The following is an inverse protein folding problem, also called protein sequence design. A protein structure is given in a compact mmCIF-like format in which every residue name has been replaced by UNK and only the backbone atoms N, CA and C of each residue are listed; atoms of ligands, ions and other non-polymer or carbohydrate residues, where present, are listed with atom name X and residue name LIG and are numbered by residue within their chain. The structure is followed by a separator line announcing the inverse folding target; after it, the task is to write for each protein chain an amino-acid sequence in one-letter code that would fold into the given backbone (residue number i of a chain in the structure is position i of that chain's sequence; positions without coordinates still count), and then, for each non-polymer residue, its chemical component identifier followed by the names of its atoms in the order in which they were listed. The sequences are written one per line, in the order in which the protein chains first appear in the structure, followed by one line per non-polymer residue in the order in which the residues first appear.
data_IF_996255522856
#
_entry.id   IF_996255522856
#
_cell.length_a   1.000
_cell.length_b   1.000
_cell.length_c   1.000
_cell.angle_alpha   90.00
_cell.angle_beta   90.00
_cell.angle_gamma   90.00
#
_symmetry.space_group_name_H-M   'P 1'
#
loop_
_entity.id
_entity.type
_entity.pdbx_description
1 polymer ?
#
# COMPACT_ATOMS: atom_id res chain seq x y z
N UNK A 1 -34.32 -28.92 -19.80
CA UNK A 1 -33.78 -27.58 -19.70
C UNK A 1 -32.74 -27.79 -18.56
N UNK A 2 -31.47 -27.53 -18.70
CA UNK A 2 -30.62 -27.25 -17.44
C UNK A 2 -30.16 -25.94 -17.40
N UNK A 3 -30.88 -25.66 -16.27
CA UNK A 3 -29.80 -24.37 -16.08
C UNK A 3 -28.74 -23.82 -15.78
N UNK A 4 -27.86 -23.21 -16.63
CA UNK A 4 -26.67 -22.53 -16.57
C UNK A 4 -26.45 -21.96 -14.98
N UNK A 5 -26.00 -22.48 -14.40
CA UNK A 5 -25.05 -21.69 -13.43
C UNK A 5 -24.17 -20.36 -13.63
N UNK A 6 -24.10 -19.44 -13.64
CA UNK A 6 -23.74 -18.36 -14.05
C UNK A 6 -22.17 -18.33 -12.87
N UNK A 7 -21.09 -18.70 -13.36
CA UNK A 7 -19.71 -18.32 -12.21
C UNK A 7 -20.03 -17.45 -11.96
N UNK A 8 -20.31 -16.75 -11.06
CA UNK A 8 -20.30 -15.73 -10.57
C UNK A 8 -18.60 -15.01 -10.89
N UNK A 9 -18.48 -14.13 -11.83
CA UNK A 9 -17.26 -13.54 -12.29
C UNK A 9 -16.55 -12.79 -10.47
N UNK A 10 -15.18 -13.22 -10.21
CA UNK A 10 -14.59 -12.96 -8.98
C UNK A 10 -14.61 -11.39 -9.42
N UNK A 11 -15.14 -10.30 -8.30
CA UNK A 11 -14.97 -10.04 -7.74
C UNK A 11 -13.86 -9.12 -8.09
N UNK A 12 -13.30 -8.12 -8.44
CA UNK A 12 -11.86 -7.46 -8.53
C UNK A 12 -11.90 -7.09 -7.14
N UNK A 13 -9.90 -7.43 -6.68
CA UNK A 13 -9.67 -6.14 -5.77
C UNK A 13 -10.29 -5.30 -5.23
N UNK A 14 -10.89 -4.11 -6.22
CA UNK A 14 -10.89 -3.04 -5.88
C UNK A 14 -12.18 -2.75 -5.45
N UNK A 15 -13.27 -3.33 -5.83
CA UNK A 15 -14.64 -3.75 -5.21
C UNK A 15 -14.45 -3.82 -3.76
N UNK A 16 -13.67 -4.64 -3.40
CA UNK A 16 -13.29 -5.12 -1.86
C UNK A 16 -12.92 -3.63 -1.16
N UNK A 17 -11.86 -3.42 -1.89
CA UNK A 17 -10.77 -2.63 -1.35
C UNK A 17 -10.95 -0.84 -0.92
N UNK A 18 -11.81 -0.49 -1.78
CA UNK A 18 -11.88 0.97 -2.47
C UNK A 18 -12.83 1.74 -1.45
N UNK A 19 -13.95 0.81 -0.98
CA UNK A 19 -14.87 1.84 -0.17
C UNK A 19 -13.84 1.73 1.20
N UNK A 20 -13.05 0.43 1.76
CA UNK A 20 -12.73 0.62 3.03
C UNK A 20 -11.40 1.66 3.03
N UNK A 21 -10.74 1.45 2.06
CA UNK A 21 -9.36 2.50 2.14
C UNK A 21 -9.93 3.59 1.90
N UNK A 22 -11.25 4.13 1.00
CA UNK A 22 -11.81 5.66 0.70
C UNK A 22 -12.47 5.96 2.44
N UNK A 23 -12.84 5.28 2.93
CA UNK A 23 -13.39 5.72 4.36
C UNK A 23 -12.93 7.31 5.01
N UNK A 24 -11.35 7.40 5.47
CA UNK A 24 -11.22 8.21 5.85
C UNK A 24 -9.93 8.84 4.85
N UNK A 25 -9.79 9.38 4.20
CA UNK A 25 -8.39 9.79 3.54
C UNK A 25 -7.81 10.69 4.18
N UNK A 26 -8.53 11.32 5.04
CA UNK A 26 -7.59 12.80 5.47
C UNK A 26 -6.53 11.87 6.45
N UNK A 27 -7.16 11.36 7.50
CA UNK A 27 -6.39 10.30 8.65
C UNK A 27 -5.55 9.22 8.00
N UNK A 28 -5.83 8.99 6.60
CA UNK A 28 -4.72 7.82 5.96
C UNK A 28 -3.67 8.65 5.78
N UNK A 29 -3.84 9.95 5.23
CA UNK A 29 -2.63 11.18 5.10
C UNK A 29 -1.65 11.11 6.51
N UNK A 30 -2.07 10.88 7.41
CA UNK A 30 -1.28 11.14 8.59
C UNK A 30 -0.01 10.14 8.64
N UNK A 31 -0.36 9.13 7.85
CA UNK A 31 0.53 7.36 7.80
C UNK A 31 0.92 7.77 6.85
N UNK A 32 0.65 8.12 5.65
CA UNK A 32 1.08 7.91 4.39
C UNK A 32 2.00 8.79 3.87
N UNK A 33 2.12 9.73 4.50
CA UNK A 33 3.62 11.32 4.55
C UNK A 33 4.31 10.68 5.33
N UNK A 34 4.32 9.62 6.57
CA UNK A 34 5.97 9.30 6.92
C UNK A 34 7.02 8.13 6.32
N UNK A 35 5.86 7.98 5.13
CA UNK A 35 6.45 6.92 4.10
C UNK A 35 7.37 7.70 3.40
N UNK A 36 7.26 8.95 3.25
CA UNK A 36 8.14 9.75 2.11
C UNK A 36 9.40 9.20 2.46
N UNK A 37 10.06 9.06 3.80
CA UNK A 37 11.61 8.60 3.38
C UNK A 37 12.02 7.21 2.68
N UNK A 38 10.98 6.14 2.80
CA UNK A 38 11.18 4.88 2.27
C UNK A 38 11.00 4.86 0.49
N UNK A 39 10.15 6.13 0.08
CA UNK A 39 9.98 6.00 -1.05
C UNK A 39 11.14 7.05 -2.02
N UNK A 40 11.59 7.76 -1.07
CA UNK A 40 13.32 8.63 -1.47
C UNK A 40 14.36 7.86 -1.34
N UNK A 41 14.50 6.14 -0.82
CA UNK A 41 15.17 5.45 -0.59
C UNK A 41 15.22 4.62 -2.34
N UNK A 42 13.94 4.05 -2.00
CA UNK A 42 13.72 3.60 -3.54
C UNK A 42 13.97 4.59 -4.73
N UNK A 43 13.66 5.43 -4.79
CA UNK A 43 13.81 7.21 -6.16
C UNK A 43 15.49 6.83 -5.98
N UNK A 44 16.10 6.70 -4.70
CA UNK A 44 17.70 6.47 -5.19
C UNK A 44 18.37 5.44 -5.94
N UNK A 45 17.50 4.53 -5.91
CA UNK A 45 17.84 3.36 -6.92
C UNK A 45 17.73 2.98 -7.65
N UNK A 46 16.83 3.63 -8.36
CA UNK A 46 16.30 3.69 -10.01
C UNK A 46 16.58 5.04 -10.74
N UNK A 47 17.28 5.04 -11.81
CA UNK A 47 17.13 6.34 -12.71
C UNK A 47 16.06 6.80 -13.05
N UNK A 48 15.75 8.36 -12.44
CA UNK A 48 14.66 8.82 -12.96
C UNK A 48 15.06 10.06 -13.65
N UNK A 49 14.55 10.44 -14.47
CA UNK A 49 14.89 11.62 -16.17
C UNK A 49 13.76 12.57 -15.69
N UNK A 50 13.93 14.37 -15.56
CA UNK A 50 12.57 14.68 -15.92
C UNK A 50 11.91 14.70 -17.05
N UNK A 51 10.88 14.42 -17.46
CA UNK A 51 9.63 14.11 -18.43
C UNK A 51 9.37 12.32 -18.55
N UNK A 52 10.17 11.38 -17.72
CA UNK A 52 9.55 9.78 -17.59
C UNK A 52 8.16 10.00 -16.78
N UNK A 53 7.42 9.34 -17.38
CA UNK A 53 5.83 8.26 -16.99
C UNK A 53 6.39 7.65 -15.81
N UNK A 54 6.05 8.11 -14.70
CA UNK A 54 5.79 7.17 -13.80
C UNK A 54 4.38 7.04 -12.83
N UNK A 55 4.07 5.56 -13.09
CA UNK A 55 3.01 4.84 -12.44
C UNK A 55 3.16 4.86 -11.19
N UNK A 56 2.27 5.07 -9.88
CA UNK A 56 2.08 4.18 -8.59
C UNK A 56 0.77 4.10 -8.32
N UNK A 57 0.76 2.53 -8.37
CA UNK A 57 -0.20 1.44 -8.47
C UNK A 57 -0.32 1.51 -6.51
N UNK A 58 -2.15 1.99 -6.65
CA UNK A 58 -2.49 1.82 -5.15
C UNK A 58 -1.51 3.16 -4.43
N UNK A 59 -1.86 4.42 -5.41
CA UNK A 59 -0.99 5.46 -4.96
C UNK A 59 -1.71 6.36 -4.00
N UNK A 60 -2.69 6.00 -3.22
CA UNK A 60 -3.33 6.34 -2.29
C UNK A 60 -3.56 7.95 -1.98
N UNK A 61 -3.14 9.05 -1.05
CA UNK A 61 -3.43 10.35 -1.33
C UNK A 61 -2.55 10.90 -1.87
N UNK A 62 -1.36 10.41 -2.63
CA UNK A 62 -0.75 11.21 -3.26
C UNK A 62 0.60 11.11 -2.84
N UNK A 63 1.11 11.17 -1.86
CA UNK A 63 2.53 11.50 -1.57
C UNK A 63 3.38 11.19 -2.59
N UNK A 64 3.68 9.65 -3.04
CA UNK A 64 4.83 9.46 -3.51
C UNK A 64 4.73 10.21 -5.18
N UNK A 65 3.55 10.59 -5.70
CA UNK A 65 3.41 11.58 -7.03
C UNK A 65 3.50 13.09 -6.68
N UNK A 66 3.57 13.48 -5.47
CA UNK A 66 4.21 15.12 -5.38
C UNK A 66 5.88 14.79 -5.79
N UNK A 67 6.63 13.46 -5.17
CA UNK A 67 7.78 13.12 -5.23
C UNK A 67 8.42 13.26 -6.56
N UNK A 68 7.08 12.54 -7.49
CA UNK A 68 7.87 12.23 -9.06
C UNK A 68 7.48 13.85 -9.08
N UNK A 69 6.40 14.12 -9.23
CA UNK A 69 6.13 15.85 -9.81
C UNK A 69 7.33 16.74 -9.65
N UNK A 70 7.95 16.69 -8.61
CA UNK A 70 9.05 17.84 -7.90
C UNK A 70 10.38 17.65 -8.78
N UNK A 71 10.43 16.00 -9.03
CA UNK A 71 11.61 15.70 -9.87
C UNK A 71 11.55 16.21 -11.33
N UNK A 72 10.82 16.63 -11.71
CA UNK A 72 9.97 16.73 -13.12
C UNK A 72 9.78 15.87 -14.26
N UNK A 73 9.52 14.67 -13.41
CA UNK A 73 8.79 13.55 -14.47
C UNK A 73 7.39 13.83 -13.97
N UNK A 74 6.30 12.75 -14.93
CA UNK A 74 5.24 13.16 -15.34
C UNK A 74 4.42 11.83 -14.35
N UNK A 75 4.11 11.95 -13.28
CA UNK A 75 2.97 11.53 -12.44
C UNK A 75 1.44 10.99 -13.08
N UNK A 76 1.83 9.38 -12.60
CA UNK A 76 0.08 8.97 -12.98
C UNK A 76 0.01 8.05 -11.48
N UNK A 77 -1.22 7.93 -11.39
CA UNK A 77 -1.41 7.06 -10.04
C UNK A 77 -2.65 6.09 -10.66
N UNK A 78 -2.80 5.42 -9.85
CA UNK A 78 -4.45 4.20 -9.78
C UNK A 78 -4.45 4.20 -8.49
N UNK A 79 -5.84 4.16 -7.76
CA UNK A 79 -5.99 3.81 -6.33
C UNK A 79 -7.54 3.00 -6.20
N UNK A 80 -8.03 1.72 -6.14
CA UNK A 80 -9.12 1.34 -5.85
C UNK A 80 -9.80 2.59 -5.12
N UNK A 81 -9.71 3.38 -4.73
CA UNK A 81 -10.38 4.07 -3.65
C UNK A 81 -10.97 5.74 -4.54
N UNK A 82 -12.12 6.15 -5.08
CA UNK A 82 -12.28 7.17 -5.48
C UNK A 82 -11.90 8.54 -4.64
N UNK A 83 -12.42 8.30 -3.03
CA UNK A 83 -12.19 9.16 -1.87
C UNK A 83 -10.61 9.78 -1.99
N UNK A 84 -9.62 8.25 -1.94
CA UNK A 84 -8.45 8.45 -2.10
C UNK A 84 -7.90 9.17 -2.92
N UNK A 85 -8.11 9.11 -4.46
CA UNK A 85 -7.72 9.26 -5.78
C UNK A 85 -8.23 10.87 -5.59
N UNK A 86 -9.64 11.09 -5.18
CA UNK A 86 -9.84 12.61 -5.11
C UNK A 86 -9.10 13.68 -4.26
N UNK A 87 -8.42 12.72 -3.51
CA UNK A 87 -7.63 13.66 -2.64
C UNK A 87 -6.31 13.70 -3.26
N UNK A 88 -5.95 12.55 -3.87
CA UNK A 88 -4.49 12.69 -4.79
C UNK A 88 -4.53 13.55 -5.81
N UNK A 89 -5.55 14.07 -6.61
CA UNK A 89 -5.74 14.58 -7.70
C UNK A 89 -6.00 16.17 -6.81
N UNK A 90 -6.25 16.77 -6.08
CA UNK A 90 -6.57 17.87 -4.90
C UNK A 90 -4.57 18.08 -4.51
N UNK A 91 -3.93 17.05 -4.17
CA UNK A 91 -2.94 17.11 -3.56
C UNK A 91 -1.92 17.51 -4.76
N UNK A 92 -2.08 16.86 -5.97
CA UNK A 92 -1.16 16.84 -7.34
C UNK A 92 -1.79 17.20 -8.19
N UNK A 93 -2.52 18.43 -8.67
CA UNK A 93 -3.20 18.41 -9.71
C UNK A 93 -2.65 18.48 -10.96
N UNK A 94 -1.26 18.59 -11.58
CA UNK A 94 -0.13 17.96 -12.42
C UNK A 94 -0.60 16.37 -12.80
N UNK A 95 -0.79 15.15 -11.40
CA UNK A 95 -0.97 14.34 -11.95
C UNK A 95 -1.86 13.44 -12.75
N UNK A 96 -1.59 12.61 -13.13
CA UNK A 96 -2.96 11.91 -13.52
C UNK A 96 -3.53 11.09 -12.91
N UNK A 97 -4.46 10.81 -11.95
CA UNK A 97 -5.11 9.61 -11.26
C UNK A 97 -6.30 9.33 -11.76
N UNK A 98 -6.31 7.74 -11.47
CA UNK A 98 -7.24 7.39 -12.06
C UNK A 98 -7.77 6.30 -11.13
N UNK A 99 -9.65 6.19 -10.84
CA UNK A 99 -9.67 4.75 -10.15
C UNK A 99 -9.47 3.88 -10.69
N UNK A 100 -9.20 2.60 -10.20
CA UNK A 100 -9.15 1.44 -10.97
C UNK A 100 -8.45 0.61 -10.33
N UNK A 101 -8.33 -0.83 -10.51
CA UNK A 101 -8.27 -1.98 -10.28
C UNK A 101 -6.66 -2.39 -10.35
N UNK A 102 -5.58 -3.00 -9.60
CA UNK A 102 -4.08 -3.23 -9.80
C UNK A 102 -3.94 -4.40 -10.84
N UNK A 103 -5.31 -5.20 -11.23
CA UNK A 103 -5.14 -6.40 -11.71
C UNK A 103 -6.10 -6.75 -13.15
N UNK A 104 -6.26 -5.21 -13.41
CA UNK A 104 -6.42 -4.84 -14.79
C UNK A 104 -6.22 -3.35 -14.82
N UNK A 105 -4.95 -2.93 -14.97
CA UNK A 105 -4.89 -1.64 -15.14
C UNK A 105 -5.15 -0.73 -16.84
N UNK A 106 -5.59 0.60 -16.23
CA UNK A 106 -6.31 0.95 -17.03
C UNK A 106 -5.59 2.07 -18.14
N UNK A 107 -4.34 1.72 -18.97
CA UNK A 107 -3.24 2.02 -19.73
C UNK A 107 -2.93 1.09 -20.37
N UNK A 108 -2.02 1.25 -21.54
CA UNK A 108 -1.79 0.81 -22.87
C UNK A 108 -0.33 -0.45 -22.24
N UNK A 109 -0.08 -1.00 -23.08
CA UNK A 109 1.53 -1.96 -22.66
C UNK A 109 2.73 -1.00 -23.05
N UNK A 110 3.85 -1.05 -22.60
CA UNK A 110 5.29 -0.55 -22.83
C UNK A 110 4.92 1.07 -22.30
N UNK A 111 4.19 1.55 -21.64
CA UNK A 111 3.51 3.05 -21.33
C UNK A 111 4.43 3.73 -20.34
N UNK A 112 4.86 2.79 -19.14
CA UNK A 112 5.90 3.73 -18.38
C UNK A 112 7.09 3.33 -18.25
N UNK A 113 7.82 4.06 -18.03
CA UNK A 113 9.34 4.23 -17.68
C UNK A 113 9.83 3.60 -16.35
N UNK A 114 8.75 3.78 -15.04
CA UNK A 114 9.20 3.49 -13.86
C UNK A 114 7.63 2.54 -13.43
N UNK A 115 7.28 1.57 -13.01
CA UNK A 115 5.72 1.66 -12.39
C UNK A 115 6.30 1.05 -10.64
N UNK A 116 5.55 1.47 -10.07
CA UNK A 116 5.68 1.44 -8.39
C UNK A 116 4.46 0.91 -7.61
N UNK A 117 4.50 0.29 -6.28
CA UNK A 117 3.40 -0.14 -5.64
C UNK A 117 3.93 -0.24 -4.18
N UNK A 118 3.56 1.02 -3.22
CA UNK A 118 4.08 0.63 -2.01
C UNK A 118 2.75 0.15 -1.02
N UNK A 119 3.09 -0.57 -0.23
CA UNK A 119 2.27 -1.28 0.25
C UNK A 119 1.10 -1.51 -0.21
N UNK A 120 1.08 -1.71 -1.63
CA UNK A 120 -0.49 -1.56 -2.12
C UNK A 120 -0.38 -3.86 -2.95
N UNK A 121 0.26 -3.87 -3.59
CA UNK A 121 -0.09 -5.02 -4.38
C UNK A 121 -0.24 -6.73 -3.50
N UNK A 122 -0.13 -6.51 -2.44
CA UNK A 122 -0.56 -7.56 -1.16
C UNK A 122 -1.72 -7.59 -1.17
N UNK A 123 -2.61 -6.64 -1.28
CA UNK A 123 -3.90 -6.28 -1.53
C UNK A 123 -4.72 -6.84 -2.53
N UNK A 124 -4.00 -6.95 -3.39
CA UNK A 124 -4.82 -7.72 -4.78
C UNK A 124 -5.07 -9.08 -4.56
N UNK A 125 -6.27 -9.67 -5.32
CA UNK A 125 -6.99 -10.86 -4.89
C UNK A 125 -5.94 -12.02 -5.27
N UNK A 126 -5.11 -11.53 -6.49
CA UNK A 126 -3.84 -12.58 -7.60
C UNK A 126 -2.80 -11.54 -7.44
N UNK A 127 -2.03 -11.59 -6.32
CA UNK A 127 -0.97 -10.72 -6.88
C UNK A 127 0.36 -10.86 -7.75
N UNK A 128 -0.10 -12.26 -8.47
CA UNK A 128 0.79 -12.37 -9.17
C UNK A 128 0.05 -11.43 -10.48
N UNK A 129 -1.23 -12.00 -10.61
CA UNK A 129 -1.90 -10.84 -11.79
C UNK A 129 -1.52 -9.70 -11.73
N UNK A 130 -1.59 -9.11 -10.61
CA UNK A 130 -1.27 -7.29 -9.99
C UNK A 130 -0.02 -7.09 -10.48
N UNK A 131 1.16 -7.92 -10.20
CA UNK A 131 2.35 -8.02 -10.86
C UNK A 131 2.96 -8.08 -12.33
N UNK A 132 1.82 -9.23 -12.88
CA UNK A 132 1.76 -8.79 -14.44
C UNK A 132 1.28 -7.91 -15.12
N UNK A 133 0.13 -7.25 -14.22
CA UNK A 133 -0.37 -5.76 -15.02
C UNK A 133 1.04 -5.01 -14.76
N UNK A 134 1.32 -5.03 -13.69
CA UNK A 134 2.99 -3.80 -13.78
C UNK A 134 3.91 -3.65 -14.64
N UNK A 135 4.07 -5.23 -14.98
CA UNK A 135 4.98 -5.25 -16.01
C UNK A 135 4.34 -5.10 -17.37
N UNK A 136 3.13 -5.42 -17.98
CA UNK A 136 2.71 -5.49 -18.82
C UNK A 136 2.45 -3.70 -19.42
N UNK A 137 2.24 -2.68 -18.54
CA UNK A 137 2.30 -1.61 -18.42
C UNK A 137 3.70 -0.77 -18.54
N UNK A 138 4.96 -1.26 -17.74
CA UNK A 138 6.32 -0.67 -17.91
C UNK A 138 6.36 -1.08 -19.33
N UNK A 139 7.75 -0.05 -19.53
CA UNK A 139 8.28 -0.08 -20.91
C UNK A 139 9.47 -1.26 -20.56
N UNK A 140 9.62 -2.28 -21.71
CA UNK A 140 10.55 -3.17 -21.45
C UNK A 140 12.01 -2.81 -21.08
N UNK A 141 12.13 -3.62 -19.72
CA UNK A 141 13.98 -3.08 -19.07
C UNK A 141 13.61 -2.19 -18.15
N UNK A 142 12.01 -1.53 -17.84
CA UNK A 142 11.84 -0.47 -16.87
C UNK A 142 11.52 -0.92 -15.66
N UNK A 143 12.22 -0.41 -15.01
CA UNK A 143 11.56 -0.82 -13.44
C UNK A 143 10.64 -0.92 -12.76
N UNK A 144 9.97 -2.37 -11.98
CA UNK A 144 8.83 -1.96 -11.22
C UNK A 144 9.66 -2.22 -9.80
N UNK A 145 8.90 -1.30 -8.99
CA UNK A 145 9.57 -1.15 -7.69
C UNK A 145 8.07 -1.72 -6.35
N UNK A 146 8.27 -2.71 -5.59
CA UNK A 146 7.61 -3.36 -5.23
C UNK A 146 8.12 -2.98 -3.76
N UNK A 147 7.10 -2.70 -2.87
CA UNK A 147 7.44 -2.30 -0.97
C UNK A 147 6.32 -2.84 -0.34
N UNK A 148 6.72 -3.97 0.01
CA UNK A 148 5.93 -4.21 1.33
C UNK A 148 6.45 -4.04 2.57
N UNK A 149 5.44 -4.52 3.73
CA UNK A 149 6.01 -4.87 5.24
C UNK A 149 7.20 -5.43 5.37
N UNK A 150 8.49 -4.87 6.12
CA UNK A 150 9.72 -5.51 6.47
C UNK A 150 9.16 -6.89 7.85
N UNK A 151 10.42 -7.15 8.50
CA UNK A 151 10.07 -8.25 9.18
C UNK A 151 9.43 -7.88 10.22
N UNK A 152 8.58 -9.01 11.21
CA UNK A 152 7.71 -8.70 11.90
C UNK A 152 8.15 -8.20 13.31
N UNK A 153 9.53 -8.43 13.73
CA UNK A 153 10.51 -8.04 14.84
C UNK A 153 10.67 -6.65 14.83
N UNK A 154 10.80 -6.26 13.73
CA UNK A 154 11.76 -4.73 13.15
C UNK A 154 10.28 -3.72 13.32
N UNK A 155 9.09 -4.13 13.33
CA UNK A 155 8.03 -3.30 13.29
C UNK A 155 7.03 -2.96 14.80
N UNK A 156 7.52 -1.91 15.23
CA UNK A 156 6.14 -1.29 16.37
C UNK A 156 4.16 -1.66 16.35
N UNK A 157 4.82 -1.73 14.98
CA UNK A 157 3.02 -1.89 14.84
C UNK A 157 2.65 -2.88 15.01
N UNK A 158 3.16 -3.78 14.86
CA UNK A 158 2.83 -5.09 15.74
C UNK A 158 2.39 -5.58 16.54
N UNK A 159 2.57 -4.72 17.84
CA UNK A 159 1.97 -4.51 19.05
C UNK A 159 -0.02 -3.99 18.84
N UNK A 160 0.04 -3.03 17.82
CA UNK A 160 -1.04 -2.99 17.58
C UNK A 160 -2.20 -4.40 16.81
N UNK A 161 -1.49 -4.78 15.96
CA UNK A 161 -1.89 -6.33 15.21
C UNK A 161 -2.68 -6.86 16.41
N UNK A 162 -1.82 -7.14 17.76
CA UNK A 162 -1.84 -8.20 18.79
C UNK A 162 -3.21 -7.55 19.39
N UNK A 163 -3.60 -5.95 19.50
CA UNK A 163 -4.50 -5.35 20.58
C UNK A 163 -5.48 -5.41 19.48
N UNK A 164 -5.83 -5.45 18.20
CA UNK A 164 -6.73 -5.09 17.53
C UNK A 164 -7.40 -6.65 16.89
N UNK A 165 -6.37 -7.87 17.00
CA UNK A 165 -7.28 -9.24 16.71
C UNK A 165 -8.69 -9.75 17.90
N UNK A 166 -8.96 -9.31 18.50
CA UNK A 166 -10.47 -9.33 19.22
C UNK A 166 -11.40 -8.82 18.46
N UNK A 167 -11.32 -7.79 17.83
CA UNK A 167 -12.03 -6.75 17.27
C UNK A 167 -12.50 -7.23 16.06
N UNK A 168 -11.83 -8.65 15.21
CA UNK A 168 -11.96 -8.81 13.65
C UNK A 168 -12.61 -10.84 14.27
N UNK A 169 -13.19 -10.85 13.42
CA UNK A 169 -13.78 -12.56 13.45
C UNK A 169 -12.67 -13.20 13.61
N UNK A 170 -12.11 -14.49 13.99
CA UNK A 170 -11.02 -15.18 13.68
C UNK A 170 -11.17 -16.02 12.30
N UNK A 171 -9.82 -15.78 11.43
CA UNK A 171 -9.44 -16.51 10.11
C UNK A 171 -9.72 -17.75 10.09
N UNK A 172 -10.64 -18.09 8.52
CA UNK A 172 -10.86 -19.54 9.03
C UNK A 172 -10.02 -20.11 8.42
N UNK A 173 -10.83 -21.54 9.71
CA UNK A 173 -9.04 -22.58 9.80
C UNK A 173 -8.63 -23.09 8.34
N UNK A 174 -9.21 -23.16 6.81
CA UNK A 174 -8.84 -23.52 6.07
C UNK A 174 -8.39 -22.80 5.17
N UNK A 175 -8.12 -20.91 5.45
CA UNK A 175 -7.73 -20.38 4.58
C UNK A 175 -6.42 -20.73 4.57
N UNK A 176 -5.82 -20.74 3.22
CA UNK A 176 -4.12 -20.54 2.93
C UNK A 176 -3.22 -19.75 3.88
N UNK A 177 -2.32 -19.67 4.21
CA UNK A 177 -1.36 -19.17 5.10
C UNK A 177 -0.95 -17.72 3.94
N UNK A 178 -0.82 -17.05 4.90
CA UNK A 178 -0.98 -15.55 4.49
C UNK A 178 1.06 -15.53 3.88
N UNK A 179 1.23 -14.93 2.38
CA UNK A 179 2.84 -15.05 2.14
C UNK A 179 3.75 -13.81 3.44
N UNK A 180 4.71 -14.55 4.04
CA UNK A 180 5.24 -13.88 4.67
C UNK A 180 6.75 -13.22 3.74
N UNK A 181 5.94 -12.57 3.45
CA UNK A 181 6.35 -11.48 1.85
C UNK A 181 8.03 -10.79 2.28
N UNK A 182 8.19 -10.55 3.57
CA UNK A 182 9.66 -9.86 3.28
C UNK A 182 10.69 -11.13 3.88
N UNK A 183 10.05 -12.17 4.30
CA UNK A 183 11.10 -13.68 4.15
C UNK A 183 11.63 -13.66 2.17
N UNK A 184 13.49 -13.74 2.28
CA UNK A 184 14.17 -13.98 1.48
C UNK A 184 13.42 -14.99 0.21
N UNK A 185 13.30 -14.58 -1.35
CA UNK A 185 12.88 -15.44 -2.07
C UNK A 185 11.23 -15.28 -2.26
N UNK A 186 10.58 -14.94 -1.41
CA UNK A 186 9.41 -14.85 -1.63
C UNK A 186 8.30 -13.65 -2.62
N UNK A 187 9.11 -12.75 -2.28
CA UNK A 187 9.00 -11.50 -3.41
C UNK A 187 9.29 -11.85 -4.70
N UNK A 188 10.76 -12.19 -4.86
CA UNK A 188 11.74 -12.58 -5.94
C UNK A 188 10.57 -14.11 -6.84
N UNK A 189 10.42 -14.51 -5.60
CA UNK A 189 9.21 -15.74 -6.82
C UNK A 189 7.89 -15.33 -7.26
N UNK A 190 7.35 -14.89 -6.35
CA UNK A 190 6.03 -14.26 -7.05
C UNK A 190 6.35 -12.88 -8.49
N UNK A 191 7.32 -12.37 -8.48
CA UNK A 191 7.88 -11.92 -9.43
C UNK A 191 8.09 -12.16 -10.72
N UNK A 192 8.53 -13.44 -10.75
CA UNK A 192 9.27 -14.56 -11.37
C UNK A 192 7.99 -14.82 -12.17
N UNK A 193 7.03 -15.70 -11.25
CA UNK A 193 5.42 -15.91 -11.78
C UNK A 193 5.27 -15.09 -12.67
N UNK A 194 5.47 -13.73 -12.24
CA UNK A 194 4.65 -12.77 -12.93
C UNK A 194 4.99 -12.29 -14.02
N UNK A 195 6.07 -12.71 -14.64
CA UNK A 195 7.52 -13.03 -15.77
C UNK A 195 8.15 -11.53 -15.79
N UNK A 196 8.48 -11.25 -14.31
CA UNK A 196 9.18 -9.53 -14.29
C UNK A 196 10.52 -10.65 -13.67
N UNK A 197 12.08 -9.70 -14.05
CA UNK A 197 13.03 -10.11 -13.18
C UNK A 197 13.69 -9.61 -12.39
N UNK A 198 13.48 -10.19 -10.96
CA UNK A 198 14.06 -9.54 -9.72
C UNK A 198 15.80 -9.33 -10.12
N UNK A 199 15.94 -8.03 -9.79
CA UNK A 199 17.15 -7.36 -9.89
C UNK A 199 17.65 -7.06 -8.40
N UNK A 200 17.16 -6.32 -7.44
CA UNK A 200 17.69 -5.62 -6.32
C UNK A 200 16.62 -5.87 -5.67
N UNK A 201 16.93 -6.66 -4.18
CA UNK A 201 16.01 -6.35 -2.63
C UNK A 201 16.35 -5.63 -1.70
N UNK A 202 16.28 -4.64 -0.75
CA UNK A 202 16.69 -4.11 0.40
C UNK A 202 16.06 -4.18 1.41
N UNK A 203 16.37 -3.65 2.38
CA UNK A 203 15.16 -2.91 3.67
C UNK A 203 15.34 -1.81 4.14
N UNK A 204 14.79 -0.89 4.16
CA UNK A 204 14.91 0.53 5.08
C UNK A 204 13.95 0.45 6.68
N UNK A 205 14.24 1.45 7.08
CA UNK A 205 13.89 1.75 8.40
C UNK A 205 12.72 3.02 7.83
N UNK A 206 11.81 2.82 8.79
CA UNK A 206 10.98 4.21 8.67
C UNK A 206 10.28 4.34 10.61
N UNK A 207 10.04 5.82 10.21
CA UNK A 207 9.72 5.82 11.84
C UNK A 207 8.37 7.05 11.91
N UNK A 208 7.44 6.25 12.31
CA UNK A 208 6.17 7.25 12.13
C UNK A 208 5.82 7.87 13.74
N UNK A 209 5.64 9.14 13.52
CA UNK A 209 5.67 9.94 14.79
C UNK A 209 4.21 10.81 14.56
N UNK A 210 3.58 11.15 16.01
CA UNK A 210 2.46 11.50 16.08
C UNK A 210 2.43 12.36 16.96
N UNK A 211 2.35 13.49 17.00
CA UNK A 211 2.56 14.32 18.17
C UNK A 211 1.81 14.62 19.44
N UNK A 212 0.37 13.70 19.38
CA UNK A 212 -0.26 13.48 20.66
C UNK A 212 -1.15 12.36 19.87
N UNK A 213 -2.02 11.34 21.03
CA UNK A 213 -3.22 10.61 21.41
C UNK A 213 -3.95 10.65 20.12
N UNK A 214 -4.49 11.64 19.89
CA UNK A 214 -5.49 12.19 18.85
C UNK A 214 -5.39 11.62 18.00
N UNK A 215 -3.84 12.51 17.85
CA UNK A 215 -3.51 12.11 15.59
C UNK A 215 -2.77 10.26 15.77
N UNK A 216 -2.53 10.04 16.85
CA UNK A 216 -2.29 8.38 16.78
C UNK A 216 -3.50 8.07 16.18
N UNK A 217 -4.70 8.06 16.84
CA UNK A 217 -6.17 7.44 17.11
C UNK A 217 -6.78 7.37 15.84
N UNK A 218 -6.25 8.21 15.24
CA UNK A 218 -6.92 8.71 13.93
C UNK A 218 -6.24 8.28 12.83
N UNK A 219 -4.75 8.51 12.76
CA UNK A 219 -4.19 7.51 11.63
C UNK A 219 -4.28 5.66 12.09
N UNK A 220 -4.53 5.58 13.17
CA UNK A 220 -4.16 3.65 13.41
C UNK A 220 -5.67 3.13 12.89
N UNK A 221 -6.62 3.68 12.76
CA UNK A 221 -8.17 3.27 12.49
C UNK A 221 -8.30 3.45 10.79
N UNK A 222 -7.53 4.34 10.32
CA UNK A 222 -8.19 4.87 8.67
C UNK A 222 -7.62 3.55 7.79
N UNK A 223 -6.34 2.73 8.05
CA UNK A 223 -5.68 1.42 7.29
C UNK A 223 -7.10 0.89 6.54
N UNK A 224 -6.76 0.49 5.53
CA UNK A 224 -8.03 -0.75 5.10
C UNK A 224 -9.01 -0.89 5.88
N UNK A 225 -9.65 0.17 5.85
CA UNK A 225 -10.89 0.68 6.85
C UNK A 225 -11.07 0.03 7.88
N UNK A 226 -10.25 0.05 9.32
CA UNK A 226 -10.50 -0.85 10.13
C UNK A 226 -11.55 -0.25 10.95
N UNK A 227 -11.66 0.67 11.06
CA UNK A 227 -12.73 1.78 11.85
C UNK A 227 -14.35 1.24 10.98
N UNK A 228 -14.06 1.31 10.08
CA UNK A 228 -15.36 0.50 9.37
C UNK A 228 -15.67 -0.83 9.66
N UNK A 229 -15.01 -1.60 9.74
CA UNK A 229 -14.88 -3.32 9.75
C UNK A 229 -14.99 -3.40 11.33
N UNK A 230 -14.15 -2.42 11.84
CA UNK A 230 -14.75 -2.55 14.24
C UNK A 230 -16.44 -2.22 14.07
N UNK A 231 -16.97 -1.72 13.17
CA UNK A 231 -18.54 -0.38 13.49
C UNK A 231 -18.31 0.55 14.41
N UNK A 232 -18.86 1.60 14.37
CA UNK A 232 -19.11 2.65 15.04
C UNK A 232 -19.36 2.44 16.76
N UNK A 233 -20.27 1.58 17.02
CA UNK A 233 -20.10 1.17 18.13
C UNK A 233 -19.35 0.49 19.07
N UNK A 234 -18.19 0.11 18.56
CA UNK A 234 -16.98 -0.64 18.83
C UNK A 234 -15.79 0.25 18.45
N UNK A 235 -16.04 1.36 17.73
CA UNK A 235 -14.70 1.84 17.21
C UNK A 235 -13.76 3.16 18.67
N UNK A 236 -14.43 3.13 19.57
CA UNK A 236 -14.21 4.16 20.80
C UNK A 236 -13.35 2.67 21.58
N UNK A 237 -14.07 1.68 21.64
CA UNK A 237 -12.77 0.26 22.78
C UNK A 237 -11.93 -0.03 21.74
N UNK A 238 -11.90 0.19 20.47
CA UNK A 238 -10.93 -0.90 19.31
C UNK A 238 -9.82 0.37 19.40
N UNK A 239 -9.67 2.21 19.24
CA UNK A 239 -8.97 2.88 19.52
C UNK A 239 -8.68 3.27 20.93
N UNK A 240 -9.17 2.41 22.02
CA UNK A 240 -8.71 2.54 22.85
C UNK A 240 -7.99 1.29 23.37
N UNK A 241 -7.88 0.11 22.64
CA UNK A 241 -6.96 -0.83 22.91
C UNK A 241 -6.04 -0.61 21.76
N UNK A 242 -5.48 0.31 20.85
CA UNK A 242 -4.31 0.19 20.03
C UNK A 242 -4.06 1.49 20.70
N UNK A 243 -4.22 2.38 21.49
CA UNK A 243 -3.54 3.31 22.43
C UNK A 243 -2.56 2.56 23.45
N UNK A 244 -3.81 1.81 24.60
CA UNK A 244 -3.07 1.24 25.41
C UNK A 244 -1.99 -0.29 24.69
N UNK A 245 -2.09 -0.26 23.60
CA UNK A 245 -0.60 -1.62 22.84
C UNK A 245 0.43 -0.90 22.05
N UNK A 246 0.52 0.48 21.99
CA UNK A 246 1.26 1.37 21.61
C UNK A 246 2.05 2.30 22.72
N UNK A 247 0.98 2.13 24.24
CA UNK A 247 1.78 2.71 24.96
C UNK A 247 3.14 2.65 25.25
N UNK A 248 4.28 1.89 25.35
CA UNK A 248 5.25 1.60 25.53
C UNK A 248 6.23 2.38 24.41
N UNK A 249 5.39 3.10 23.57
CA UNK A 249 6.38 3.94 22.03
C UNK A 249 5.80 5.65 22.37
N UNK A 250 5.06 5.57 23.87
CA UNK A 250 4.58 7.00 24.05
C UNK A 250 6.41 8.04 24.08
N UNK A 251 6.15 8.94 23.86
CA UNK A 251 7.83 10.05 24.05
C UNK A 251 7.56 10.87 25.24
N UNK A 252 8.08 11.57 25.75
CA UNK A 252 8.21 12.29 27.43
C UNK A 252 7.25 13.52 26.95
N UNK A 253 7.15 13.91 25.82
CA UNK A 253 6.52 15.34 25.61
C UNK A 253 5.17 14.63 24.96
N UNK A 254 4.43 13.68 25.04
CA UNK A 254 2.90 13.22 25.05
C UNK A 254 2.79 12.28 23.83
N UNK A 255 3.52 12.62 22.83
CA UNK A 255 3.35 12.04 21.50
C UNK A 255 3.77 10.60 21.72
N UNK A 256 3.86 9.89 20.11
CA UNK A 256 4.21 8.66 19.87
C UNK A 256 5.60 8.18 19.15
N UNK A 257 5.96 7.43 18.60
CA UNK A 257 7.21 6.88 18.08
C UNK A 257 7.46 5.90 17.80
N UNK A 258 7.11 4.92 17.00
CA UNK A 258 7.05 3.96 15.97
C UNK A 258 8.07 3.77 14.92
N UNK A 259 8.80 2.90 15.20
CA UNK A 259 10.41 2.30 14.53
C UNK A 259 8.91 1.28 13.57
N UNK A 260 9.41 1.43 12.13
CA UNK A 260 8.75 0.11 11.20
C UNK A 260 9.61 -0.08 9.87
N UNK A 261 10.06 -1.08 10.03
CA UNK A 261 11.16 -1.42 8.65
C UNK A 261 9.88 -1.57 7.09
N UNK A 262 10.50 -1.41 6.31
CA UNK A 262 9.91 -2.01 4.88
C UNK A 262 10.54 -2.45 4.51
N UNK A 263 10.67 -3.69 3.20
CA UNK A 263 11.29 -4.48 2.35
C UNK A 263 10.60 -4.19 0.98
N UNK A 264 11.63 -4.04 0.40
CA UNK A 264 11.66 -3.95 -1.26
C UNK A 264 12.21 -4.86 -2.06
N UNK A 265 11.72 -4.77 -2.77
CA UNK A 265 12.05 -5.45 -4.76
C UNK A 265 12.23 -4.46 -5.59
N UNK A 266 13.35 -4.31 -6.88
CA UNK A 266 12.94 -4.15 -7.76
C UNK A 266 13.24 -4.67 -8.46
N UNK A 267 12.51 -4.72 -9.59
CA UNK A 267 12.14 -6.11 -10.39
C UNK A 267 12.37 -5.00 -11.92
N UNK A 268 12.79 -5.99 -12.96
CA UNK A 268 12.05 -5.08 -14.79
C UNK A 268 11.36 -5.84 -15.65
N UNK A 269 10.66 -5.28 -16.06
CA UNK A 269 9.65 -5.67 -17.10
C UNK A 269 10.20 -6.28 -18.35
#
# INVERSE_FOLDING_TARGET
MPSTTQAGAATGSAERWGPLWGARPADWALSEDQQVPGYEAALARVDLSPGDLVLDVGCGVGAFLGLVADRGARAFGVDASDALAAHARKRVPEAEVRVGDMESLPYADDTFDLVTGFTAFFFATDIVAALREAGRVAKPGAPVVIQVWGPHQRNDLEAMKQVARPFFPPRPADAPPEPDYPQPGVLERLTTEAGLTPETAFDTAGTYRFPDEETLRRAMVAPAGLAVLVGAEREHEFKDAIVRGLAPHRTPDGGYRLRNAFHYLIARA
#
